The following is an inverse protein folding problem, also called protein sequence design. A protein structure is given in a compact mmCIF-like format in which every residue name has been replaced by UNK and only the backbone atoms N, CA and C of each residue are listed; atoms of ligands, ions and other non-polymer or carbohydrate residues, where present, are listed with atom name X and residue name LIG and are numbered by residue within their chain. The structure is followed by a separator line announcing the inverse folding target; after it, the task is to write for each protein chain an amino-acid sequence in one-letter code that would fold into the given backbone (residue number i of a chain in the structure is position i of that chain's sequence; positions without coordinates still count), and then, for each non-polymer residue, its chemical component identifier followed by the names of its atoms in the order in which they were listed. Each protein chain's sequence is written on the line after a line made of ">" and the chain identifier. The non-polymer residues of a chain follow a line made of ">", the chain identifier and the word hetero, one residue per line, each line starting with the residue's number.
data_IF_341530710561
#
_entry.id   IF_341530710561
#
_cell.length_a   1.000
_cell.length_b   1.000
_cell.length_c   1.000
_cell.angle_alpha   90.00
_cell.angle_beta   90.00
_cell.angle_gamma   90.00
#
_symmetry.space_group_name_H-M   'P 1'
#
loop_
_entity.id
_entity.type
_entity.pdbx_description
1 polymer ?
#
# COMPACT_ATOMS: atom_id res chain seq x y z
N UNK A 1 7.40 6.88 5.29
CA UNK A 1 6.53 6.91 5.62
C UNK A 1 6.47 7.17 6.89
N UNK A 2 7.38 6.90 7.60
CA UNK A 2 7.71 7.52 9.26
C UNK A 2 7.68 9.40 9.40
N UNK A 3 8.20 9.69 8.30
CA UNK A 3 7.90 11.15 8.35
C UNK A 3 6.58 11.58 8.26
N UNK A 4 5.50 10.99 7.51
CA UNK A 4 3.97 11.22 7.52
C UNK A 4 3.62 11.31 8.89
N UNK A 5 3.81 9.92 9.78
CA UNK A 5 3.41 9.80 10.97
C UNK A 5 3.82 10.18 11.89
N UNK A 6 5.43 11.04 11.89
CA UNK A 6 5.88 12.41 12.73
C UNK A 6 4.87 13.74 12.73
N UNK A 7 4.84 13.80 11.07
CA UNK A 7 4.28 15.17 10.96
C UNK A 7 2.40 15.26 11.58
N UNK A 8 1.73 13.54 11.86
CA UNK A 8 0.73 13.38 12.43
C UNK A 8 0.59 13.65 14.14
N UNK A 9 1.81 12.74 14.53
CA UNK A 9 2.30 13.29 15.74
C UNK A 9 2.16 14.85 16.41
N UNK A 10 3.17 15.51 15.46
CA UNK A 10 3.38 16.67 15.99
C UNK A 10 1.91 17.47 16.08
N UNK A 11 1.30 17.28 15.52
CA UNK A 11 -0.58 18.01 15.03
C UNK A 11 -1.28 17.91 16.56
N UNK A 12 -0.93 16.75 17.42
CA UNK A 12 -1.31 16.12 18.64
C UNK A 12 -0.90 17.71 19.51
N UNK A 13 0.03 18.43 19.45
CA UNK A 13 -0.09 19.79 20.61
C UNK A 13 -1.23 20.05 20.91
N UNK A 14 -1.66 20.41 19.83
CA UNK A 14 -2.72 21.52 19.95
C UNK A 14 -4.14 21.05 19.67
N UNK A 15 -4.53 20.05 19.61
CA UNK A 15 -5.29 19.03 20.21
C UNK A 15 -5.51 18.23 21.77
N UNK A 16 -6.58 18.17 22.27
CA UNK A 16 -7.02 17.65 23.52
C UNK A 16 -8.27 16.22 23.56
N UNK A 17 -8.43 15.68 24.14
CA UNK A 17 -9.66 15.04 24.94
C UNK A 17 -10.59 15.32 25.72
N UNK A 18 -11.87 15.42 24.95
CA UNK A 18 -12.60 16.50 25.56
C UNK A 18 -13.82 15.49 26.74
N UNK A 19 -14.36 14.45 25.99
CA UNK A 19 -15.04 13.53 26.45
C UNK A 19 -15.15 12.04 26.26
N UNK A 20 -15.61 11.09 26.78
CA UNK A 20 -15.57 9.78 26.48
C UNK A 20 -16.95 9.20 26.74
N UNK A 21 -17.72 8.38 25.90
CA UNK A 21 -19.15 7.74 26.31
C UNK A 21 -19.05 5.96 26.29
N UNK A 22 -18.89 5.50 27.07
CA UNK A 22 -19.10 3.87 26.89
C UNK A 22 -20.13 3.64 26.44
N UNK A 23 -20.34 3.00 25.22
CA UNK A 23 -20.95 1.94 24.15
C UNK A 23 -20.56 0.79 24.47
N UNK A 24 -22.02 -0.21 24.68
CA UNK A 24 -21.69 -1.89 24.33
C UNK A 24 -20.39 -2.41 23.80
N UNK A 25 -19.28 -2.29 24.18
CA UNK A 25 -18.47 -3.27 23.43
C UNK A 25 -17.24 -2.23 23.08
N UNK A 26 -17.64 -0.47 23.09
CA UNK A 26 -16.58 0.18 22.51
C UNK A 26 -16.78 1.64 23.56
N UNK A 27 -16.10 2.40 23.46
CA UNK A 27 -15.83 3.37 24.09
C UNK A 27 -15.54 4.77 22.86
N UNK A 28 -16.45 5.47 22.63
CA UNK A 28 -16.08 6.88 21.75
C UNK A 28 -15.80 7.81 22.63
N UNK A 29 -14.62 8.76 21.91
CA UNK A 29 -13.59 9.70 22.28
C UNK A 29 -14.02 10.60 22.17
N UNK A 30 -14.20 11.79 22.19
CA UNK A 30 -14.76 12.91 21.81
C UNK A 30 -13.18 13.94 21.76
N UNK A 31 -12.50 14.09 20.67
CA UNK A 31 -11.55 15.21 20.38
C UNK A 31 -11.62 16.45 19.91
N UNK A 32 -10.70 17.39 20.35
CA UNK A 32 -11.31 18.77 20.16
C UNK A 32 -9.83 19.64 20.29
N UNK A 33 -9.74 21.17 19.59
CA UNK A 33 -9.11 22.01 20.10
C UNK A 33 -8.77 22.48 21.64
N UNK A 34 -7.93 22.92 22.13
CA UNK A 34 -7.39 22.88 23.08
C UNK A 34 -7.95 24.38 23.38
N UNK A 35 -8.28 25.22 22.38
CA UNK A 35 -8.53 26.67 22.61
C UNK A 35 -9.69 26.74 22.67
N UNK A 36 -10.73 26.14 21.78
CA UNK A 36 -11.92 26.73 21.40
C UNK A 36 -12.58 25.77 21.93
N UNK A 37 -12.48 24.35 22.66
CA UNK A 37 -13.45 23.37 23.22
C UNK A 37 -14.39 22.97 21.71
N UNK A 38 -14.06 22.99 20.64
CA UNK A 38 -14.74 22.29 19.45
C UNK A 38 -14.63 21.36 19.17
N UNK A 39 -15.50 20.40 19.34
CA UNK A 39 -14.97 19.31 18.76
C UNK A 39 -14.93 19.18 17.10
N UNK A 40 -13.93 18.59 17.15
CA UNK A 40 -12.73 18.12 15.87
C UNK A 40 -13.51 16.93 15.07
N UNK A 41 -13.54 15.81 16.07
CA UNK A 41 -13.59 14.70 15.51
C UNK A 41 -14.17 13.48 16.37
N UNK A 42 -14.66 12.04 16.43
CA UNK A 42 -14.83 11.23 17.27
C UNK A 42 -14.22 9.99 16.80
N UNK A 43 -13.24 9.14 17.83
CA UNK A 43 -12.72 8.15 18.02
C UNK A 43 -12.89 6.71 18.83
N UNK A 44 -13.29 5.88 17.77
CA UNK A 44 -14.34 4.74 18.47
C UNK A 44 -13.15 3.93 19.13
N UNK A 45 -13.32 3.13 20.17
CA UNK A 45 -11.91 2.10 20.27
C UNK A 45 -12.82 1.14 20.37
N UNK A 46 -12.46 0.00 20.27
CA UNK A 46 -12.88 -1.50 20.68
C UNK A 46 -11.80 -1.74 21.64
N UNK A 47 -12.16 -2.29 22.82
CA UNK A 47 -11.19 -3.25 24.16
C UNK A 47 -11.45 -4.57 23.78
N UNK A 48 -10.75 -5.34 24.45
CA UNK A 48 -10.57 -7.06 24.43
C UNK A 48 -9.85 -7.05 25.43
N UNK A 49 -10.53 -7.24 26.78
CA UNK A 49 -8.98 -7.38 27.69
C UNK A 49 -8.44 -5.92 28.06
N UNK A 50 -7.19 -6.34 28.03
CA UNK A 50 -6.44 -5.23 27.34
C UNK A 50 -5.64 -4.69 26.35
N UNK A 51 -6.19 -5.41 25.37
CA UNK A 51 -5.70 -5.49 23.86
C UNK A 51 -6.29 -4.61 23.69
N UNK A 52 -5.98 -3.82 22.37
CA UNK A 52 -7.02 -2.78 21.66
C UNK A 52 -6.86 -3.17 20.39
N UNK A 53 -7.66 -4.06 19.98
CA UNK A 53 -8.30 -5.23 18.61
C UNK A 53 -8.00 -3.95 17.54
N UNK A 54 -9.38 -2.76 18.21
CA UNK A 54 -9.55 -1.82 16.50
C UNK A 54 -9.82 -0.48 17.12
N UNK A 55 -9.17 0.34 16.61
CA UNK A 55 -9.71 1.65 16.53
C UNK A 55 -10.49 2.35 15.33
N UNK A 56 -11.13 3.53 15.17
CA UNK A 56 -12.10 3.76 14.32
C UNK A 56 -11.65 5.31 14.72
N UNK A 57 -11.39 6.01 13.89
CA UNK A 57 -11.84 7.85 14.01
C UNK A 57 -12.63 8.31 12.63
N UNK A 58 -13.60 9.27 12.59
CA UNK A 58 -14.64 9.65 11.54
C UNK A 58 -13.69 10.42 10.54
N UNK A 59 -12.73 10.62 10.76
CA UNK A 59 -11.90 11.26 9.76
C UNK A 59 -11.29 9.91 8.56
N UNK A 60 -11.83 8.53 8.70
CA UNK A 60 -11.39 7.59 7.98
C UNK A 60 -9.66 7.89 7.56
N UNK A 61 -8.88 8.19 8.33
CA UNK A 61 -7.23 8.12 7.22
C UNK A 61 -6.84 6.93 7.33
N UNK A 62 -6.93 6.02 8.56
CA UNK A 62 -6.95 4.70 8.73
C UNK A 62 -7.07 4.13 7.88
N UNK A 63 -8.56 4.02 7.84
CA UNK A 63 -9.13 3.25 6.09
C UNK A 63 -8.24 3.67 4.90
N UNK A 64 -8.16 4.83 4.38
CA UNK A 64 -7.31 5.54 3.29
C UNK A 64 -5.82 5.49 3.09
N UNK A 65 -5.08 5.69 3.97
CA UNK A 65 -3.78 5.53 3.70
C UNK A 65 -2.99 4.72 4.59
N UNK A 66 -4.05 3.88 5.62
CA UNK A 66 -3.55 2.98 6.80
C UNK A 66 -2.23 4.00 7.51
N UNK A 67 -2.76 4.50 7.65
CA UNK A 67 -1.92 5.25 8.49
C UNK A 67 -2.99 6.46 9.51
N UNK A 68 -2.37 6.24 11.07
CA UNK A 68 -2.93 6.68 12.13
C UNK A 68 -3.29 8.34 12.06
N UNK A 69 -4.66 9.29 12.27
CA UNK A 69 -4.49 10.62 12.56
C UNK A 69 -4.16 11.25 13.45
N UNK A 70 -4.08 12.45 13.73
CA UNK A 70 -4.07 12.52 14.65
C UNK A 70 -4.84 12.53 16.19
N UNK A 71 -6.08 12.82 15.49
CA UNK A 71 -7.21 12.49 16.75
C UNK A 71 -7.05 10.89 17.01
N UNK A 72 -6.65 10.02 16.22
CA UNK A 72 -5.80 8.85 17.21
C UNK A 72 -5.04 8.75 17.98
N UNK A 73 -3.88 9.33 17.54
CA UNK A 73 -2.99 9.31 18.63
C UNK A 73 -3.09 10.35 20.09
N UNK A 74 -4.24 11.35 20.02
CA UNK A 74 -4.29 12.15 21.23
C UNK A 74 -5.16 10.85 22.14
N UNK A 75 -5.61 9.96 21.48
CA UNK A 75 -6.37 9.17 22.42
C UNK A 75 -5.85 8.01 23.05
N UNK A 76 -4.58 7.78 22.47
CA UNK A 76 -3.67 6.97 22.86
C UNK A 76 -2.95 7.32 23.19
N UNK A 77 -2.46 8.27 23.67
CA UNK A 77 -1.94 9.38 24.86
C UNK A 77 -2.33 9.66 26.01
N UNK A 78 -4.57 9.34 25.71
CA UNK A 78 -4.63 10.05 26.87
C UNK A 78 -4.97 8.22 27.77
N UNK A 79 -4.98 7.47 27.04
CA UNK A 79 -5.24 5.47 27.50
C UNK A 79 -3.65 5.56 28.11
N UNK A 80 -2.71 5.87 28.01
CA UNK A 80 -1.11 5.74 28.51
C UNK A 80 -0.49 4.85 27.41
N UNK A 81 -0.32 4.91 26.29
CA UNK A 81 -0.10 4.32 25.14
C UNK A 81 1.20 4.78 24.47
N UNK A 82 2.11 4.29 25.63
CA UNK A 82 3.77 4.49 24.92
C UNK A 82 4.50 4.49 23.95
N UNK A 83 3.70 2.94 23.51
CA UNK A 83 3.85 1.98 22.05
C UNK A 83 2.80 2.15 21.34
N UNK A 84 2.72 2.41 19.70
CA UNK A 84 1.76 2.33 18.75
C UNK A 84 1.38 1.22 18.46
N UNK A 85 -0.14 0.63 19.17
CA UNK A 85 -0.93 -0.65 18.86
C UNK A 85 -0.75 -1.37 17.53
N UNK A 86 -0.60 -2.48 17.82
CA UNK A 86 -0.21 -3.17 16.55
C UNK A 86 -1.68 -3.09 15.61
N UNK A 87 -3.01 -2.62 15.89
CA UNK A 87 -3.65 -2.30 15.18
C UNK A 87 -3.48 -0.54 14.59
N UNK A 88 -2.91 -0.30 15.04
CA UNK A 88 -2.06 0.81 14.32
C UNK A 88 -1.11 1.05 13.04
N UNK A 89 -0.93 -0.50 12.74
CA UNK A 89 0.25 -0.60 12.20
C UNK A 89 0.07 -1.94 11.43
N UNK A 90 -0.12 -0.83 10.05
CA UNK A 90 -0.81 -2.26 8.82
C UNK A 90 0.73 -3.31 8.53
N UNK A 91 0.70 -4.09 8.02
CA UNK A 91 1.72 -5.14 7.60
C UNK A 91 2.57 -4.50 6.66
N UNK A 92 2.11 -3.61 5.42
CA UNK A 92 2.94 -3.05 4.69
C UNK A 92 3.81 -2.07 4.84
N UNK A 93 3.92 -1.44 6.41
CA UNK A 93 4.91 -0.49 6.63
C UNK A 93 5.66 -1.29 7.94
N UNK A 94 5.37 -2.54 8.04
CA UNK A 94 6.54 -2.89 8.79
C UNK A 94 8.05 -3.63 8.42
N UNK A 95 9.03 -3.81 9.22
CA UNK A 95 10.20 -3.84 8.34
C UNK A 95 9.85 -5.50 7.50
N UNK A 96 8.68 -6.14 8.17
CA UNK A 96 7.83 -7.52 7.71
C UNK A 96 7.55 -7.02 5.97
N UNK A 97 7.29 -6.18 5.53
CA UNK A 97 6.50 -5.81 4.28
C UNK A 97 7.39 -6.39 3.02
N UNK A 98 8.94 -5.83 3.39
CA UNK A 98 9.71 -6.63 2.43
C UNK A 98 10.18 -8.19 2.29
N UNK A 99 9.54 -8.80 3.68
CA UNK A 99 10.13 -10.20 3.37
C UNK A 99 8.77 -10.46 2.35
N UNK A 100 8.38 -9.90 2.01
CA UNK A 100 7.20 -10.48 0.29
C UNK A 100 7.81 -10.24 -0.50
N UNK A 101 8.97 -8.84 -0.10
CA UNK A 101 9.96 -8.62 -1.64
C UNK A 101 11.36 -8.88 -0.99
N UNK A 102 11.57 -10.17 -0.77
CA UNK A 102 12.89 -10.41 -0.65
C UNK A 102 14.40 -9.60 -1.71
N UNK A 103 14.50 -8.41 -1.55
CA UNK A 103 15.44 -7.24 -2.26
C UNK A 103 16.49 -8.18 -1.17
N UNK A 104 17.56 -9.37 -1.31
CA UNK A 104 18.78 -9.03 -1.59
C UNK A 104 19.13 -7.47 -1.41
N UNK A 105 19.43 -7.06 -0.20
CA UNK A 105 20.29 -5.66 0.05
C UNK A 105 21.06 -5.48 -0.23
N UNK A 106 21.72 -6.16 -0.67
CA UNK A 106 23.25 -6.37 -1.80
C UNK A 106 23.52 -6.60 -3.56
N UNK A 107 22.27 -6.94 -3.91
CA UNK A 107 21.66 -7.20 -5.09
C UNK A 107 21.07 -5.83 -6.11
N UNK A 108 22.13 -5.31 -6.73
CA UNK A 108 21.92 -4.75 -7.95
C UNK A 108 20.38 -4.97 -8.34
N UNK A 109 20.05 -4.06 -9.00
CA UNK A 109 18.14 -4.19 -8.97
C UNK A 109 18.21 -5.01 -10.57
N UNK A 110 19.48 -5.23 -10.96
CA UNK A 110 19.40 -5.90 -12.10
C UNK A 110 19.75 -7.82 -11.66
N UNK A 111 20.22 -7.77 -10.85
CA UNK A 111 20.41 -9.05 -10.32
C UNK A 111 18.95 -10.06 -10.20
N UNK A 112 18.72 -10.52 -11.11
CA UNK A 112 17.29 -11.65 -11.04
C UNK A 112 18.14 -12.67 -9.50
N UNK A 113 17.07 -13.38 -8.80
CA UNK A 113 17.05 -14.77 -8.09
C UNK A 113 17.30 -15.72 -8.64
N UNK A 114 17.72 -17.11 -8.20
CA UNK A 114 17.74 -18.04 -9.63
C UNK A 114 16.41 -18.26 -9.79
N UNK A 115 15.58 -18.02 -8.50
CA UNK A 115 14.01 -18.64 -8.83
C UNK A 115 13.62 -17.79 -9.84
N UNK A 116 13.45 -16.56 -9.78
CA UNK A 116 13.47 -15.22 -10.81
C UNK A 116 13.75 -15.91 -12.23
N UNK A 117 15.14 -16.12 -12.27
CA UNK A 117 16.07 -16.69 -13.49
C UNK A 117 14.78 -17.76 -13.57
N UNK A 118 14.68 -18.69 -13.17
CA UNK A 118 13.86 -20.01 -13.52
C UNK A 118 12.45 -19.30 -13.99
N UNK A 119 11.81 -18.63 -13.46
CA UNK A 119 10.23 -18.06 -14.27
C UNK A 119 10.40 -17.78 -15.53
N UNK A 120 11.27 -16.73 -15.69
CA UNK A 120 11.69 -15.69 -16.88
C UNK A 120 11.93 -16.75 -17.75
N UNK A 121 13.02 -17.86 -17.62
CA UNK A 121 12.79 -18.80 -18.68
C UNK A 121 11.91 -19.70 -18.96
N UNK A 122 11.25 -20.12 -17.82
CA UNK A 122 9.95 -20.91 -18.19
C UNK A 122 8.59 -19.89 -18.87
N UNK A 123 8.69 -18.85 -18.62
CA UNK A 123 8.03 -17.87 -19.09
C UNK A 123 8.38 -17.93 -20.61
N UNK A 124 9.60 -17.25 -21.05
CA UNK A 124 10.21 -17.29 -22.24
C UNK A 124 9.38 -18.36 -23.07
N UNK A 125 9.93 -19.83 -22.71
CA UNK A 125 9.87 -20.81 -23.34
C UNK A 125 8.40 -21.13 -23.27
N UNK A 126 7.39 -20.70 -22.51
CA UNK A 126 6.43 -21.10 -22.32
C UNK A 126 5.72 -20.32 -23.32
N UNK A 127 5.85 -19.20 -23.54
CA UNK A 127 5.32 -18.38 -24.73
C UNK A 127 5.36 -18.29 -26.21
N UNK A 128 6.54 -19.62 -26.73
CA UNK A 128 7.27 -20.14 -27.64
C UNK A 128 5.75 -21.52 -27.62
N UNK A 129 5.84 -21.95 -26.79
CA UNK A 129 5.10 -23.28 -26.46
C UNK A 129 3.53 -23.32 -26.71
N UNK A 130 3.06 -22.00 -25.72
CA UNK A 130 2.02 -21.89 -26.03
C UNK A 130 1.46 -21.52 -27.34
N UNK A 131 1.75 -20.68 -28.24
CA UNK A 131 1.94 -19.84 -29.63
C UNK A 131 2.08 -21.08 -30.41
N UNK A 132 2.38 -22.39 -30.37
CA UNK A 132 2.46 -23.30 -31.03
C UNK A 132 1.40 -24.39 -30.99
N UNK A 133 1.13 -24.11 -29.66
CA UNK A 133 0.64 -25.54 -29.48
C UNK A 133 -1.05 -24.57 -29.35
N UNK A 134 -1.59 -23.43 -29.68
CA UNK A 134 -2.51 -22.78 -30.13
C UNK A 134 -3.07 -23.11 -31.75
N UNK A 135 -1.97 -23.79 -32.42
CA UNK A 135 -2.13 -24.12 -33.44
C UNK A 135 -3.43 -25.11 -33.65
N UNK A 136 -3.13 -26.22 -32.68
CA UNK A 136 -3.74 -27.56 -32.94
C UNK A 136 -4.61 -28.03 -31.36
N UNK A 137 -6.12 -27.90 -31.73
CA UNK A 137 -6.83 -28.35 -30.34
C UNK A 137 -6.36 -28.96 -29.56
N UNK A 138 -5.53 -30.59 -30.24
CA UNK A 138 -5.48 -31.27 -29.34
C UNK A 138 -4.52 -31.11 -28.06
N UNK A 139 -3.20 -30.42 -29.13
CA UNK A 139 -2.17 -29.54 -28.17
C UNK A 139 -2.31 -28.73 -26.90
N UNK A 140 -3.52 -27.91 -27.31
CA UNK A 140 -4.18 -27.14 -27.15
C UNK A 140 -4.14 -27.62 -25.74
N UNK A 141 -5.49 -28.54 -25.49
CA UNK A 141 -6.06 -29.12 -24.75
C UNK A 141 -5.09 -29.69 -23.59
N UNK A 142 -3.79 -30.55 -24.05
CA UNK A 142 -2.99 -31.50 -23.57
C UNK A 142 -2.19 -30.24 -22.79
N UNK A 143 -1.68 -29.11 -23.18
CA UNK A 143 -1.12 -28.42 -22.37
C UNK A 143 -1.71 -27.62 -21.46
N UNK A 144 -2.69 -27.53 -21.42
CA UNK A 144 -3.99 -26.36 -20.42
C UNK A 144 -3.92 -27.58 -19.69
N UNK A 145 -4.31 -29.15 -19.77
CA UNK A 145 -4.05 -29.77 -18.65
C UNK A 145 -2.88 -30.12 -17.90
N UNK A 146 -1.70 -30.17 -18.62
CA UNK A 146 -0.18 -30.38 -18.26
C UNK A 146 -0.55 -28.98 -17.25
N UNK A 147 -0.98 -27.65 -17.26
CA UNK A 147 -0.45 -26.42 -16.33
C UNK A 147 -1.27 -26.78 -15.47
N UNK A 148 -2.41 -26.94 -15.70
CA UNK A 148 -3.40 -27.43 -14.10
C UNK A 148 -3.02 -28.16 -13.44
N UNK A 149 -2.44 -28.90 -13.88
CA UNK A 149 -2.08 -29.94 -12.91
C UNK A 149 -0.74 -29.62 -12.34
N UNK A 150 0.33 -28.71 -12.57
CA UNK A 150 1.25 -28.14 -12.14
C UNK A 150 0.62 -27.44 -10.88
N UNK A 151 -0.45 -26.44 -11.20
CA UNK A 151 -1.27 -25.70 -10.26
C UNK A 151 -1.87 -26.38 -8.94
N UNK A 152 -2.74 -27.42 -9.37
CA UNK A 152 -2.79 -28.23 -8.54
C UNK A 152 -1.86 -28.91 -7.55
N UNK A 153 -0.80 -29.42 -7.96
CA UNK A 153 0.27 -30.14 -6.85
C UNK A 153 0.90 -28.83 -6.22
N UNK A 154 0.79 -27.55 -7.01
CA UNK A 154 1.19 -26.33 -5.85
C UNK A 154 0.68 -26.46 -4.60
N UNK A 155 -0.55 -26.61 -4.37
CA UNK A 155 -1.62 -27.13 -3.15
C UNK A 155 -1.24 -27.93 -2.18
N UNK A 156 -0.03 -29.15 -2.25
CA UNK A 156 -0.39 -29.92 -1.56
C UNK A 156 0.89 -30.20 -0.92
N UNK A 157 2.00 -29.58 -1.08
CA UNK A 157 3.33 -29.44 -0.53
C UNK A 157 3.69 -28.56 0.59
N UNK A 158 2.65 -28.73 1.54
CA UNK A 158 3.45 -27.99 2.48
C UNK A 158 4.56 -28.24 3.54
N UNK A 159 5.62 -28.32 3.14
CA UNK A 159 6.45 -28.80 4.04
C UNK A 159 7.86 -27.69 4.18
N UNK A 160 7.83 -26.53 5.13
CA UNK A 160 9.06 -26.19 5.65
C UNK A 160 9.55 -25.00 4.82
N UNK A 161 9.35 -24.23 3.87
CA UNK A 161 9.64 -23.02 3.62
C UNK A 161 8.15 -22.12 3.71
N UNK A 162 8.94 -21.14 4.73
CA UNK A 162 8.64 -20.18 5.34
C UNK A 162 7.52 -19.19 4.46
N UNK A 163 6.58 -19.44 4.33
CA UNK A 163 5.51 -18.61 3.34
C UNK A 163 6.08 -17.19 3.02
N UNK A 164 6.70 -17.33 1.85
CA UNK A 164 7.15 -16.27 1.18
C UNK A 164 5.53 -16.36 0.36
N UNK A 165 4.86 -15.68 0.73
CA UNK A 165 3.44 -15.37 0.52
C UNK A 165 3.93 -14.16 -1.12
N UNK A 166 3.93 -14.89 -2.36
CA UNK A 166 4.50 -14.40 -3.58
C UNK A 166 3.28 -13.35 -3.46
N UNK A 167 3.32 -11.95 -3.30
CA UNK A 167 2.55 -10.91 -3.10
C UNK A 167 1.54 -10.89 -4.77
N UNK A 168 0.12 -10.74 -4.38
CA UNK A 168 -0.53 -10.93 -5.49
C UNK A 168 0.65 -10.46 -7.28
N UNK A 169 0.21 -11.05 -8.28
CA UNK A 169 0.79 -11.07 -9.49
C UNK A 169 0.87 -9.59 -9.48
N UNK A 170 1.73 -8.72 -10.20
CA UNK A 170 2.33 -7.20 -10.31
C UNK A 170 0.69 -6.79 -11.08
N UNK A 171 -0.15 -5.98 -10.80
CA UNK A 171 -1.15 -5.72 -11.45
C UNK A 171 -0.98 -5.62 -13.33
N UNK A 172 0.05 -4.85 -13.61
CA UNK A 172 0.40 -5.02 -15.42
C UNK A 172 0.07 -6.54 -15.60
N UNK A 173 0.44 -7.39 -14.91
CA UNK A 173 0.04 -8.78 -15.97
C UNK A 173 -1.13 -9.50 -16.02
N UNK A 174 -1.78 -8.85 -14.30
CA UNK A 174 -3.75 -9.07 -14.48
C UNK A 174 -4.25 -8.40 -15.43
N UNK A 175 -3.53 -6.95 -16.33
CA UNK A 175 -4.27 -7.17 -17.48
C UNK A 175 -4.20 -7.55 -18.50
N UNK A 176 -3.18 -8.78 -18.61
CA UNK A 176 -3.03 -9.61 -20.33
C UNK A 176 -4.12 -10.29 -20.23
N UNK A 177 -4.72 -11.07 -18.97
CA UNK A 177 -5.43 -12.04 -19.20
C UNK A 177 -7.02 -11.83 -19.24
N UNK A 178 -7.55 -10.29 -19.36
CA UNK A 178 -8.81 -10.14 -19.42
C UNK A 178 -9.44 -10.07 -21.08
N UNK A 179 -9.93 -11.23 -21.26
CA UNK A 179 -10.44 -11.34 -22.95
C UNK A 179 -11.04 -9.91 -23.01
N UNK A 180 -10.62 -9.34 -24.25
CA UNK A 180 -10.60 -8.19 -25.02
C UNK A 180 -11.86 -8.24 -25.14
N UNK A 181 -12.55 -7.51 -24.20
CA UNK A 181 -14.28 -6.74 -24.25
C UNK A 181 -14.12 -5.38 -25.14
N UNK A 182 -14.80 -6.06 -26.69
CA UNK A 182 -14.38 -4.77 -27.95
C UNK A 182 -14.54 -3.74 -27.08
N UNK A 183 -13.46 -2.63 -26.45
CA UNK A 183 -13.74 -1.37 -27.39
C UNK A 183 -12.28 -0.62 -26.13
N UNK A 184 -11.55 -0.61 -26.59
CA UNK A 184 -9.86 -0.10 -26.32
C UNK A 184 -10.43 1.54 -26.58
N UNK A 185 -10.86 2.30 -25.82
CA UNK A 185 -10.60 3.72 -25.76
C UNK A 185 -9.57 4.25 -25.75
N UNK A 186 -9.55 5.42 -26.54
CA UNK A 186 -8.27 6.62 -26.51
C UNK A 186 -8.24 6.42 -25.14
N UNK A 187 -7.25 6.70 -24.69
CA UNK A 187 -6.62 6.93 -23.10
C UNK A 187 -6.93 8.20 -23.11
N UNK A 188 -7.59 8.70 -21.80
CA UNK A 188 -7.63 10.34 -21.52
C UNK A 188 -6.52 11.01 -21.97
N UNK A 189 -6.65 12.06 -22.30
CA UNK A 189 -5.57 13.11 -23.02
C UNK A 189 -5.32 13.36 -21.34
N UNK A 190 -3.73 13.32 -21.01
CA UNK A 190 -3.44 13.53 -19.88
C UNK A 190 -2.95 15.34 -20.27
N UNK A 191 -3.71 16.08 -20.13
CA UNK A 191 -3.53 17.70 -19.79
C UNK A 191 -2.48 17.78 -18.93
N UNK A 192 -1.27 17.69 -18.95
CA UNK A 192 -0.39 18.25 -17.82
C UNK A 192 -1.14 19.46 -17.44
N UNK A 193 -1.19 19.49 -15.59
CA UNK A 193 -1.21 20.42 -15.02
C UNK A 193 0.07 20.95 -14.94
N UNK A 194 -0.06 22.38 -15.98
CA UNK A 194 1.52 23.05 -16.07
C UNK A 194 1.84 23.72 -14.87
N UNK A 195 3.15 23.74 -14.89
CA UNK A 195 3.98 23.64 -13.58
C UNK A 195 3.19 25.30 -12.98
N UNK A 196 2.82 25.66 -12.16
CA UNK A 196 2.18 27.08 -12.28
C UNK A 196 3.33 27.99 -12.38
N UNK A 197 3.26 28.68 -13.14
CA UNK A 197 4.24 29.27 -14.11
C UNK A 197 4.86 30.44 -13.11
N UNK A 198 5.95 30.37 -12.34
CA UNK A 198 6.29 31.66 -11.30
C UNK A 198 6.86 32.42 -12.43
N UNK A 199 5.94 33.57 -12.89
CA UNK A 199 6.41 34.57 -12.90
C UNK A 199 7.62 35.08 -11.82
N UNK A 200 8.92 35.00 -12.68
CA UNK A 200 10.21 35.51 -12.63
C UNK A 200 10.14 36.50 -13.60
N UNK A 201 9.85 37.89 -12.55
CA UNK A 201 10.22 38.89 -13.70
C UNK A 201 11.45 39.07 -14.11
N UNK A 202 11.86 39.38 -15.16
CA UNK A 202 12.72 39.38 -16.47
C UNK A 202 13.84 39.97 -15.33
N UNK A 203 14.85 39.31 -15.01
CA UNK A 203 16.29 39.92 -14.28
C UNK A 203 16.81 40.37 -15.94
N UNK A 204 16.70 42.09 -15.71
CA UNK A 204 17.46 43.37 -16.50
C UNK A 204 18.99 42.76 -15.78
N UNK A 205 19.62 41.98 -16.70
CA UNK A 205 21.19 42.53 -16.67
C UNK A 205 21.50 44.34 -18.48
N UNK A 206 21.95 44.64 -17.02
CA UNK A 206 22.16 45.91 -17.31
C UNK A 206 23.94 45.97 -17.76
N UNK A 207 24.27 45.33 -19.06
CA UNK A 207 25.56 45.73 -19.42
C UNK A 207 25.86 46.89 -19.45
N UNK A 208 26.37 47.62 -18.35
CA UNK A 208 27.61 48.66 -18.65
C UNK A 208 28.29 48.96 -20.08
N UNK A 209 27.99 49.21 -21.25
CA UNK A 209 29.33 49.07 -22.40
C UNK A 209 29.78 50.64 -22.14
N UNK A 210 31.32 50.73 -21.40
CA UNK A 210 31.97 51.63 -21.12
C UNK A 210 33.60 51.29 -22.05
N UNK A 211 32.91 51.47 -23.47
CA UNK A 211 34.43 52.10 -24.25
C UNK A 211 33.77 52.31 -25.31
#
# INVERSE_FOLDING_TARGET
>A
MLKKIRAWIRLIVGLEFISGTNQDGSTLYVVGLKEDNEVWDEVRVTFKGQALPGVKCHFLKMDCEDIPCSHIFVVLKFLGFDIIPRCCVVDRWTMGATAAFRSDKNNDPNVWSEHMVRYRSLRNMGSDAFFEAARKLEQTKNVMDFLNGVLDKGSASHENIVAADFGPMPTHFLSSNQPLEKRVLDPDEIRAKEAPSKRQRPFRETLNANN
#
